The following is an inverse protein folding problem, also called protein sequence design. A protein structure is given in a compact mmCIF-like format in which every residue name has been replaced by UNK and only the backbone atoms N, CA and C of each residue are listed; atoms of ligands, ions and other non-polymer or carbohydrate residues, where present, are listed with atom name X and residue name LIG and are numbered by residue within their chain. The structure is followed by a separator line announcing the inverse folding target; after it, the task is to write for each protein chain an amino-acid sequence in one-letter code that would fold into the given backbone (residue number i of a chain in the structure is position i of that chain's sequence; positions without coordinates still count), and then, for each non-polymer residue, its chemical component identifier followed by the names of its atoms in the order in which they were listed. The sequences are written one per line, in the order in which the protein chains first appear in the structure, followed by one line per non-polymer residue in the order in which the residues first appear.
data_IF_395320188056
#
_entry.id   IF_395320188056
#
_cell.length_a   1.000
_cell.length_b   1.000
_cell.length_c   1.000
_cell.angle_alpha   90.00
_cell.angle_beta   90.00
_cell.angle_gamma   90.00
#
_symmetry.space_group_name_H-M   'P 1'
#
loop_
_entity.id
_entity.type
_entity.pdbx_description
1 polymer ?
#
# COMPACT_ATOMS: atom_id res chain seq x y z
N UNK A 1 -25.90 -6.93 -13.26
CA UNK A 1 -25.14 -6.36 -12.74
C UNK A 1 -25.44 -4.90 -11.56
N UNK A 2 -26.01 -4.35 -12.59
CA UNK A 2 -26.36 -2.85 -11.69
C UNK A 2 -27.72 -3.21 -10.32
N UNK A 3 -28.07 -4.08 -10.61
CA UNK A 3 -29.37 -4.46 -9.75
C UNK A 3 -28.62 -5.35 -8.35
N UNK A 4 -27.53 -6.43 -8.62
CA UNK A 4 -26.48 -7.28 -7.43
C UNK A 4 -25.75 -5.99 -6.91
N UNK A 5 -25.23 -4.46 -7.79
CA UNK A 5 -23.97 -3.75 -7.20
C UNK A 5 -25.37 -2.99 -6.45
N UNK A 6 -26.64 -2.82 -6.49
CA UNK A 6 -27.32 -1.89 -5.62
C UNK A 6 -28.04 -2.88 -4.10
N UNK A 7 -27.88 -3.91 -4.37
CA UNK A 7 -28.03 -4.78 -3.50
C UNK A 7 -26.97 -4.85 -2.36
N UNK A 8 -25.82 -5.20 -2.95
CA UNK A 8 -24.55 -5.14 -2.47
C UNK A 8 -23.97 -3.87 -1.57
N UNK A 9 -24.59 -2.92 -1.99
CA UNK A 9 -24.49 -1.84 -1.31
C UNK A 9 -25.16 -1.54 -0.05
N UNK A 10 -26.65 -1.86 -0.06
CA UNK A 10 -27.68 -2.06 0.78
C UNK A 10 -26.94 -2.74 1.84
N UNK A 11 -26.51 -3.98 1.61
CA UNK A 11 -25.91 -5.12 2.53
C UNK A 11 -24.43 -4.17 3.23
N UNK A 12 -23.77 -4.02 2.75
CA UNK A 12 -22.71 -3.20 2.85
C UNK A 12 -23.10 -2.46 4.12
N UNK A 13 -24.23 -1.53 3.98
CA UNK A 13 -24.95 -0.29 4.53
C UNK A 13 -25.19 -0.45 5.96
N UNK A 14 -25.36 -1.95 6.13
CA UNK A 14 -26.02 -2.17 6.74
C UNK A 14 -25.30 -2.97 8.06
N UNK A 15 -24.38 -3.71 7.36
CA UNK A 15 -22.93 -4.43 7.99
C UNK A 15 -22.01 -3.04 8.61
N UNK A 16 -22.37 -2.22 8.10
CA UNK A 16 -21.55 -0.87 8.68
C UNK A 16 -22.44 -0.04 10.46
N UNK A 17 -23.57 -0.31 9.66
CA UNK A 17 -24.59 0.32 10.89
C UNK A 17 -24.42 -0.71 12.23
N UNK A 18 -24.60 -2.33 11.67
CA UNK A 18 -24.26 -3.56 13.00
C UNK A 18 -23.18 -3.44 13.29
N UNK A 19 -22.05 -2.22 12.57
CA UNK A 19 -20.49 -2.67 13.28
C UNK A 19 -19.84 -3.93 13.02
N UNK A 20 -20.25 -4.38 11.93
CA UNK A 20 -19.31 -5.82 11.39
C UNK A 20 -18.68 -5.38 10.26
N UNK A 21 -17.44 -6.08 10.24
CA UNK A 21 -16.12 -5.60 9.57
C UNK A 21 -15.65 -7.18 8.85
N UNK A 22 -15.84 -6.89 7.57
CA UNK A 22 -15.43 -8.26 6.48
C UNK A 22 -13.98 -8.40 6.84
N UNK A 23 -13.32 -7.69 7.54
CA UNK A 23 -12.01 -8.07 7.81
C UNK A 23 -12.13 -9.57 8.75
N UNK A 24 -12.76 -9.36 9.70
CA UNK A 24 -13.56 -10.15 10.84
C UNK A 24 -14.36 -11.52 10.33
N UNK A 25 -15.07 -11.06 9.60
CA UNK A 25 -16.56 -12.27 8.66
C UNK A 25 -16.17 -12.56 7.38
N UNK A 26 -16.54 -13.71 6.81
CA UNK A 26 -16.52 -13.74 5.77
C UNK A 26 -18.22 -13.79 4.89
N UNK A 27 -17.59 -13.38 3.85
CA UNK A 27 -19.02 -12.95 2.85
C UNK A 27 -20.25 -13.77 2.91
N UNK A 28 -20.19 -15.39 2.97
CA UNK A 28 -20.60 -16.28 3.37
C UNK A 28 -21.59 -16.11 4.31
N UNK A 29 -21.11 -15.84 5.60
CA UNK A 29 -21.46 -15.92 6.89
C UNK A 29 -22.69 -14.74 7.20
N UNK A 30 -22.37 -13.78 6.15
CA UNK A 30 -23.24 -12.34 6.75
C UNK A 30 -24.22 -12.10 5.83
N UNK A 31 -24.31 -12.49 4.11
CA UNK A 31 -24.91 -12.37 3.31
C UNK A 31 -26.21 -13.05 3.24
N UNK A 32 -27.16 -12.92 3.13
CA UNK A 32 -28.50 -14.18 2.39
C UNK A 32 -27.48 -14.96 1.33
N UNK A 33 -27.98 -16.32 1.45
CA UNK A 33 -27.48 -17.41 0.75
C UNK A 33 -27.96 -16.97 -0.54
N UNK A 34 -29.59 -17.14 -0.86
CA UNK A 34 -29.85 -16.40 -2.21
C UNK A 34 -29.37 -15.58 -3.13
N UNK A 35 -28.66 -14.69 -2.43
CA UNK A 35 -28.14 -12.88 -2.60
C UNK A 35 -26.87 -13.37 -3.47
N UNK A 36 -25.98 -14.24 -2.27
CA UNK A 36 -24.20 -14.62 -2.08
C UNK A 36 -23.99 -15.93 -3.76
N UNK A 37 -25.13 -16.34 -3.98
CA UNK A 37 -25.32 -17.15 -5.25
C UNK A 37 -25.40 -16.34 -6.20
N UNK A 38 -26.22 -14.89 -5.98
CA UNK A 38 -26.94 -14.22 -7.78
C UNK A 38 -25.21 -13.28 -7.68
N UNK A 39 -24.50 -13.03 -6.17
CA UNK A 39 -23.51 -12.09 -6.11
C UNK A 39 -22.26 -12.26 -6.89
N UNK A 40 -22.24 -13.71 -6.54
CA UNK A 40 -20.43 -14.69 -7.04
C UNK A 40 -20.62 -14.98 -8.71
N UNK A 41 -21.99 -15.44 -8.86
CA UNK A 41 -22.19 -15.73 -10.11
C UNK A 41 -22.01 -14.41 -11.13
N UNK A 42 -22.67 -13.91 -10.91
CA UNK A 42 -22.59 -12.12 -11.85
C UNK A 42 -21.24 -11.41 -11.75
N UNK A 43 -20.29 -11.67 -10.77
CA UNK A 43 -19.05 -11.70 -10.37
C UNK A 43 -18.14 -12.15 -11.47
N UNK A 44 -18.48 -13.62 -11.12
CA UNK A 44 -18.09 -14.49 -11.91
C UNK A 44 -17.60 -14.09 -13.49
N UNK A 45 -18.97 -14.32 -14.18
CA UNK A 45 -19.30 -13.81 -15.33
C UNK A 45 -18.92 -12.75 -15.50
N UNK A 46 -18.90 -11.43 -14.81
CA UNK A 46 -17.74 -9.69 -15.54
C UNK A 46 -16.69 -10.59 -15.38
N UNK A 47 -15.82 -11.12 -14.29
CA UNK A 47 -14.17 -11.27 -14.22
C UNK A 47 -13.85 -12.05 -15.88
N UNK A 48 -14.66 -13.10 -15.94
CA UNK A 48 -14.50 -13.87 -17.08
C UNK A 48 -14.43 -13.04 -18.30
N UNK A 49 -15.32 -12.31 -18.26
CA UNK A 49 -15.58 -11.32 -19.38
C UNK A 49 -14.19 -10.67 -19.61
N UNK A 50 -13.85 -9.63 -18.26
CA UNK A 50 -12.51 -8.93 -18.21
C UNK A 50 -11.09 -9.57 -18.86
N UNK A 51 -11.26 -11.10 -18.39
CA UNK A 51 -9.77 -11.45 -18.62
C UNK A 51 -9.60 -11.71 -19.94
N UNK A 52 -10.94 -12.26 -20.55
CA UNK A 52 -11.06 -13.03 -22.19
C UNK A 52 -11.01 -11.42 -22.78
N UNK A 53 -11.46 -10.14 -22.91
CA UNK A 53 -11.46 -9.57 -23.38
C UNK A 53 -10.69 -8.21 -23.51
N UNK A 54 -9.83 -8.28 -22.08
CA UNK A 54 -8.67 -7.05 -21.92
C UNK A 54 -7.49 -8.04 -22.18
N UNK A 55 -6.84 -7.38 -23.05
CA UNK A 55 -5.03 -7.65 -23.31
C UNK A 55 -4.92 -7.16 -22.25
N UNK A 56 -3.54 -8.36 -21.91
CA UNK A 56 -2.53 -7.74 -20.78
C UNK A 56 -2.00 -6.63 -21.27
N UNK A 57 -1.42 -5.28 -20.57
CA UNK A 57 -1.01 -3.94 -20.96
C UNK A 57 0.82 -4.44 -21.13
N UNK A 58 1.36 -3.50 -21.92
CA UNK A 58 2.68 -4.20 -22.05
C UNK A 58 4.06 -4.18 -20.81
N UNK A 59 3.32 -3.21 -19.97
CA UNK A 59 4.33 -3.63 -18.62
C UNK A 59 3.77 -4.30 -17.65
N UNK A 60 2.72 -5.24 -17.88
CA UNK A 60 2.26 -5.95 -17.26
C UNK A 60 3.02 -6.69 -16.21
N UNK A 61 3.98 -7.38 -17.01
CA UNK A 61 5.06 -7.66 -15.56
C UNK A 61 5.89 -7.48 -15.03
N UNK A 62 6.07 -6.12 -14.98
CA UNK A 62 6.59 -5.04 -14.44
C UNK A 62 5.86 -4.57 -13.27
N UNK A 63 4.46 -4.26 -13.36
CA UNK A 63 3.58 -4.60 -12.73
C UNK A 63 3.43 -5.61 -11.39
N UNK A 64 3.30 -6.20 -11.94
CA UNK A 64 3.73 -7.86 -10.59
C UNK A 64 4.36 -7.92 -10.41
N UNK A 65 5.85 -7.95 -10.67
CA UNK A 65 7.29 -7.76 -10.05
C UNK A 65 7.28 -6.29 -8.83
N UNK A 66 6.74 -5.14 -9.21
CA UNK A 66 6.38 -4.28 -8.54
C UNK A 66 5.67 -4.45 -7.36
N UNK A 67 3.92 -4.98 -7.54
CA UNK A 67 3.46 -5.70 -6.61
C UNK A 67 3.74 -6.59 -5.31
N UNK A 68 4.76 -7.45 -5.92
CA UNK A 68 5.11 -8.66 -5.46
C UNK A 68 6.75 -8.01 -4.44
N UNK A 69 7.42 -7.26 -4.89
CA UNK A 69 8.22 -6.59 -4.26
C UNK A 69 7.73 -5.36 -3.30
N UNK A 70 6.80 -5.11 -3.57
CA UNK A 70 6.00 -4.44 -2.33
C UNK A 70 5.43 -5.22 -1.27
N UNK A 71 4.49 -6.33 -1.64
CA UNK A 71 4.11 -7.06 -0.24
C UNK A 71 5.26 -7.75 0.38
N UNK A 72 6.57 -8.19 -0.62
CA UNK A 72 7.50 -8.80 0.51
C UNK A 72 7.89 -7.23 1.22
N UNK A 73 8.25 -5.88 1.10
CA UNK A 73 8.79 -5.07 1.70
C UNK A 73 7.26 -4.89 2.96
N UNK A 74 6.05 -5.07 2.46
CA UNK A 74 5.24 -4.73 3.72
C UNK A 74 5.00 -6.00 4.90
N UNK A 75 5.17 -7.09 3.88
CA UNK A 75 5.13 -8.33 5.11
C UNK A 75 6.41 -8.36 6.08
N UNK A 76 7.79 -7.29 6.45
CA UNK A 76 8.32 -7.49 6.97
C UNK A 76 8.86 -6.44 7.92
N UNK A 77 8.75 -6.13 9.58
CA UNK A 77 8.77 -5.27 10.43
C UNK A 77 9.80 -4.36 10.28
N UNK A 78 9.93 -3.27 10.25
CA UNK A 78 11.76 -2.55 10.65
C UNK A 78 11.49 -2.69 11.72
N UNK A 79 13.53 -2.57 12.04
CA UNK A 79 13.86 -3.31 13.31
C UNK A 79 14.32 -1.43 13.77
N UNK A 80 13.35 -0.95 14.75
CA UNK A 80 13.55 0.36 15.27
C UNK A 80 13.97 0.44 16.45
N UNK A 81 15.69 1.24 16.61
CA UNK A 81 16.22 1.31 18.11
C UNK A 81 15.54 2.58 17.97
N UNK A 82 14.99 3.32 19.53
CA UNK A 82 14.92 5.20 19.65
C UNK A 82 16.50 5.55 20.52
N UNK A 83 17.37 4.60 21.21
CA UNK A 83 18.49 5.08 21.21
C UNK A 83 19.07 6.56 20.93
N UNK A 84 19.49 5.94 19.71
CA UNK A 84 20.54 7.03 19.05
C UNK A 84 19.58 8.19 18.86
N UNK A 85 18.83 8.45 18.90
CA UNK A 85 17.58 9.90 18.85
C UNK A 85 16.62 10.35 20.03
N UNK A 86 17.39 9.59 21.24
CA UNK A 86 16.46 9.89 22.46
C UNK A 86 16.54 11.35 23.13
N UNK A 87 17.97 11.98 22.51
CA UNK A 87 17.76 13.40 23.06
C UNK A 87 17.18 13.89 22.06
N UNK A 88 16.67 14.10 21.10
CA UNK A 88 15.66 14.32 19.91
C UNK A 88 14.44 14.81 20.72
N UNK A 89 13.74 13.64 21.05
CA UNK A 89 12.09 13.48 21.56
C UNK A 89 11.79 13.99 22.65
N UNK A 90 12.67 15.01 23.30
CA UNK A 90 12.27 16.73 24.00
C UNK A 90 11.69 17.83 23.12
N UNK A 91 12.06 17.43 21.83
CA UNK A 91 11.63 18.63 21.33
C UNK A 91 10.34 18.15 20.58
N UNK A 92 9.61 19.35 19.90
CA UNK A 92 8.01 19.49 19.45
C UNK A 92 8.45 18.01 18.16
N UNK A 93 9.39 18.28 17.60
CA UNK A 93 9.62 17.41 16.11
C UNK A 93 9.87 16.21 16.58
N UNK A 94 10.38 16.10 17.93
CA UNK A 94 10.36 14.77 18.58
C UNK A 94 9.59 13.85 19.39
N UNK A 95 8.61 14.68 19.64
CA UNK A 95 7.31 14.28 20.32
C UNK A 95 6.53 14.04 19.39
N UNK A 96 6.06 14.96 18.50
CA UNK A 96 5.66 13.85 17.24
C UNK A 96 5.72 12.90 16.52
N UNK A 97 6.94 12.70 16.06
CA UNK A 97 7.60 11.38 15.79
C UNK A 97 7.78 10.20 17.01
N UNK A 98 7.64 10.88 18.03
CA UNK A 98 7.58 9.47 19.01
C UNK A 98 5.97 8.96 19.45
N UNK A 99 5.33 10.03 18.93
CA UNK A 99 3.30 9.92 18.66
C UNK A 99 3.58 9.28 17.33
N UNK A 100 4.12 9.15 16.62
CA UNK A 100 3.42 8.90 15.09
C UNK A 100 4.18 7.31 15.50
N UNK A 101 5.55 7.02 16.22
CA UNK A 101 5.98 5.78 16.04
C UNK A 101 4.89 4.73 16.75
N UNK A 102 4.50 5.31 17.63
CA UNK A 102 3.36 4.53 18.52
C UNK A 102 1.54 4.27 18.13
N UNK A 103 1.51 5.41 16.92
CA UNK A 103 0.29 4.69 16.48
C UNK A 103 0.41 4.15 15.25
N UNK A 104 1.76 3.81 14.57
CA UNK A 104 1.80 3.18 12.87
C UNK A 104 2.04 1.96 13.35
N UNK A 105 2.28 0.94 12.29
CA UNK A 105 2.81 -0.52 12.52
C UNK A 105 3.94 -0.05 12.14
N UNK A 106 4.76 -0.28 12.57
CA UNK A 106 6.81 -0.76 12.18
C UNK A 106 6.79 -1.27 10.55
N UNK A 107 5.90 -1.47 9.54
CA UNK A 107 6.02 -1.94 8.78
C UNK A 107 5.83 -0.98 7.58
N UNK A 108 6.78 -1.04 6.26
CA UNK A 108 6.16 0.30 5.40
C UNK A 108 5.49 -0.81 3.93
N UNK A 109 4.15 0.23 3.91
CA UNK A 109 3.51 -0.38 3.05
C UNK A 109 2.95 0.92 2.46
N UNK A 110 3.33 0.22 0.75
CA UNK A 110 3.31 1.81 0.20
C UNK A 110 2.00 1.46 -1.16
N UNK A 111 1.42 2.73 -1.51
CA UNK A 111 0.58 2.53 -2.78
C UNK A 111 1.24 3.07 -3.96
N UNK A 112 1.32 1.94 -4.72
CA UNK A 112 1.84 2.55 -6.15
C UNK A 112 1.49 3.76 -7.18
N UNK A 113 -0.05 3.63 -6.54
CA UNK A 113 -0.98 4.08 -7.58
C UNK A 113 -1.49 5.69 -6.55
N UNK A 114 -0.91 5.69 -5.72
CA UNK A 114 -1.28 7.04 -4.86
C UNK A 114 -0.94 8.58 -5.44
N UNK A 115 0.03 8.80 -6.23
CA UNK A 115 0.12 10.25 -6.79
C UNK A 115 -0.05 10.17 -8.74
N UNK A 116 -0.29 10.98 -8.71
CA UNK A 116 -0.22 11.64 -10.18
C UNK A 116 1.12 10.79 -11.13
N UNK A 117 2.32 11.16 -10.30
CA UNK A 117 3.15 11.06 -10.73
C UNK A 117 4.28 9.69 -10.65
N UNK A 118 3.26 8.97 -10.16
CA UNK A 118 3.89 7.65 -9.92
C UNK A 118 4.77 7.24 -8.75
N UNK A 119 4.74 8.31 -8.37
CA UNK A 119 5.44 7.83 -6.82
C UNK A 119 5.29 7.35 -5.49
N UNK A 120 5.82 6.41 -5.12
CA UNK A 120 4.93 5.80 -3.84
C UNK A 120 4.82 6.81 -2.86
N UNK A 121 3.43 6.34 -2.44
CA UNK A 121 2.96 7.28 -1.30
C UNK A 121 3.08 5.80 0.00
N UNK A 122 2.64 6.58 1.68
CA UNK A 122 2.45 5.82 2.49
C UNK A 122 1.05 5.43 2.22
N UNK A 123 0.51 4.38 2.64
CA UNK A 123 -0.85 3.56 2.75
C UNK A 123 -1.31 4.00 4.32
N UNK A 124 -2.62 4.22 4.90
CA UNK A 124 -2.54 4.60 6.64
C UNK A 124 -2.58 3.99 7.24
N UNK A 125 -1.34 4.43 8.28
CA UNK A 125 -1.26 3.10 9.22
C UNK A 125 0.32 2.32 8.94
N UNK A 126 1.28 2.54 8.20
CA UNK A 126 2.06 2.27 7.65
C UNK A 126 3.48 3.31 8.07
N UNK A 127 4.33 2.89 8.82
CA UNK A 127 5.24 3.57 8.76
C UNK A 127 5.82 4.53 7.79
N UNK A 128 5.93 6.12 8.31
CA UNK A 128 5.89 7.23 7.36
C UNK A 128 7.44 7.41 7.07
N UNK A 129 8.07 6.34 6.51
CA UNK A 129 9.24 6.14 6.01
C UNK A 129 9.89 7.53 4.81
N UNK A 130 9.32 7.86 4.07
CA UNK A 130 9.15 8.41 2.77
C UNK A 130 9.11 10.13 3.18
N UNK A 131 8.65 10.74 4.28
CA UNK A 131 8.21 11.50 4.95
C UNK A 131 8.93 12.37 6.50
N UNK A 132 10.06 10.91 6.98
CA UNK A 132 10.77 10.99 8.16
C UNK A 132 11.90 11.98 7.92
N UNK A 133 12.06 12.91 9.00
CA UNK A 133 13.40 13.65 8.90
C UNK A 133 14.59 12.87 8.87
N UNK A 134 15.62 13.57 8.44
CA UNK A 134 16.90 13.21 8.09
C UNK A 134 17.07 12.65 9.81
N UNK A 135 17.32 13.51 10.86
CA UNK A 135 17.25 13.45 12.03
C UNK A 135 16.95 12.07 12.85
N UNK A 136 16.61 11.81 12.21
CA UNK A 136 15.11 10.43 12.93
C UNK A 136 16.09 9.19 12.27
N UNK A 137 16.25 9.41 11.35
CA UNK A 137 16.67 8.00 10.17
C UNK A 137 17.83 6.98 11.30
N UNK A 138 18.60 7.54 12.55
CA UNK A 138 19.24 6.72 12.79
C UNK A 138 18.85 5.96 14.16
N UNK A 139 17.81 5.85 14.29
CA UNK A 139 16.85 4.63 14.92
C UNK A 139 16.30 3.95 13.99
N UNK A 140 16.70 3.50 12.66
CA UNK A 140 16.09 2.51 11.52
C UNK A 140 17.62 1.87 11.46
N UNK A 141 17.39 0.50 12.43
CA UNK A 141 18.50 -0.39 12.28
C UNK A 141 18.51 -1.75 11.19
N UNK A 142 19.83 -1.78 10.80
CA UNK A 142 19.78 -3.41 9.66
C UNK A 142 19.20 -4.45 10.83
N UNK A 143 18.52 -5.04 9.98
CA UNK A 143 17.97 -6.83 10.32
C UNK A 143 19.69 -7.76 10.47
N UNK A 144 20.48 -7.54 9.98
CA UNK A 144 21.62 -7.96 10.05
C UNK A 144 22.52 -6.72 9.64
N UNK A 145 23.55 -7.34 9.58
CA UNK A 145 25.08 -6.34 9.45
C UNK A 145 24.99 -4.84 8.85
N UNK A 146 24.02 -5.00 7.43
CA UNK A 146 24.67 -4.26 6.77
C UNK A 146 22.87 -2.89 6.60
N UNK A 147 23.41 -2.23 5.87
CA UNK A 147 22.19 -0.89 5.46
C UNK A 147 22.57 -0.58 4.11
N UNK A 148 21.92 -0.56 2.76
CA UNK A 148 22.39 -0.27 2.02
C UNK A 148 21.65 1.15 1.60
N UNK A 149 22.02 2.19 1.22
CA UNK A 149 21.33 3.28 0.35
C UNK A 149 21.40 3.47 -0.66
N UNK A 150 20.36 3.19 -1.61
CA UNK A 150 21.16 3.43 -2.90
C UNK A 150 20.10 4.76 -3.31
N UNK A 151 20.67 5.56 -4.06
CA UNK A 151 19.86 6.48 -5.07
C UNK A 151 20.24 6.60 -6.53
N UNK A 152 19.35 7.17 -7.53
CA UNK A 152 19.67 7.74 -8.91
C UNK A 152 19.84 9.18 -8.78
N UNK A 153 21.32 8.98 -9.62
CA UNK A 153 22.16 10.94 -9.66
C UNK A 153 21.06 11.35 -11.06
N UNK A 154 20.26 12.14 -10.79
CA UNK A 154 19.66 13.16 -11.33
C UNK A 154 18.44 12.24 -12.19
N UNK A 155 18.00 11.41 -11.88
CA UNK A 155 17.17 10.20 -11.97
C UNK A 155 15.67 10.99 -13.40
N UNK A 156 15.34 12.27 -12.85
CA UNK A 156 14.01 13.10 -13.86
C UNK A 156 14.71 13.35 -14.86
N UNK A 157 16.17 13.63 -14.78
CA UNK A 157 17.17 14.50 -16.14
C UNK A 157 17.36 13.30 -17.18
N UNK A 158 17.01 11.91 -16.52
CA UNK A 158 17.40 10.45 -17.18
C UNK A 158 16.28 10.30 -18.12
N UNK A 159 14.97 10.11 -17.64
CA UNK A 159 13.93 9.79 -17.75
C UNK A 159 13.57 10.92 -18.96
N UNK A 160 13.80 12.05 -18.51
CA UNK A 160 13.63 13.01 -20.05
C UNK A 160 14.40 12.94 -21.39
N UNK A 161 15.06 12.28 -20.86
CA UNK A 161 16.46 12.63 -22.23
C UNK A 161 16.20 10.92 -22.76
N UNK A 162 15.63 10.24 -21.93
CA UNK A 162 15.17 8.68 -22.70
C UNK A 162 14.23 9.29 -23.59
N UNK A 163 12.83 9.51 -22.69
CA UNK A 163 11.59 9.98 -23.14
C UNK A 163 11.89 10.93 -25.10
N UNK A 164 13.11 12.33 -24.70
CA UNK A 164 13.34 12.85 -26.14
C UNK A 164 14.06 12.04 -27.16
N UNK A 165 14.40 10.75 -26.78
CA UNK A 165 14.87 9.74 -27.51
C UNK A 165 16.32 10.28 -28.25
N UNK A 166 16.79 11.40 -27.23
CA UNK A 166 18.78 11.30 -27.44
C UNK A 166 19.02 10.55 -26.24
N UNK A 167 19.44 9.58 -26.72
CA UNK A 167 21.03 8.52 -26.17
C UNK A 167 21.84 9.40 -25.85
N UNK A 168 22.71 9.09 -24.62
CA UNK A 168 24.19 9.98 -24.79
C UNK A 168 25.07 9.13 -25.20
#
# INVERSE_FOLDING_TARGET
WEKIKKTLKSCLKAFNTANLSLSDNCFYDVLPEYFLYQYLEAKNQVTKHVIENTPKPDNYEHMCNLVRMLGDISSRPLNIDIQPIKHLLSSVKGMNFHKTLRSSNWVCDYNPWGTVTGRLSNKPNSFPILTMGKEFRPCIKPTNDWLFELDFNAAELRVLLALSGKEQ
#
